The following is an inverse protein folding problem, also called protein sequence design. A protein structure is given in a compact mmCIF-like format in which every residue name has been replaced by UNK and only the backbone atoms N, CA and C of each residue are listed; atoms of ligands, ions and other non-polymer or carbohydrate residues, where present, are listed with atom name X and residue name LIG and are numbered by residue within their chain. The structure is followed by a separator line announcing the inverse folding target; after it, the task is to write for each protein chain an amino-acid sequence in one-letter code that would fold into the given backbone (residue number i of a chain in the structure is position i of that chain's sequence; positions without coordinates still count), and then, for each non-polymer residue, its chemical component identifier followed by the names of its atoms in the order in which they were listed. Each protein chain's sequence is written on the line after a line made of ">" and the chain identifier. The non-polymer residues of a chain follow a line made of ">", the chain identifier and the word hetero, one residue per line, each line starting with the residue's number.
data_IF_023330298623
#
_entry.id   IF_023330298623
#
_cell.length_a   1.000
_cell.length_b   1.000
_cell.length_c   1.000
_cell.angle_alpha   90.00
_cell.angle_beta   90.00
_cell.angle_gamma   90.00
#
_symmetry.space_group_name_H-M   'P 1'
#
loop_
_entity.id
_entity.type
_entity.pdbx_description
1 polymer ?
#
# COMPACT_ATOMS: atom_id res chain seq x y z
N UNK A 1 32.55 12.55 -38.84
CA UNK A 1 31.23 12.89 -38.96
C UNK A 1 30.61 11.69 -37.87
N UNK A 2 31.19 10.67 -38.56
CA UNK A 2 30.82 9.39 -37.19
C UNK A 2 30.61 9.60 -35.89
N UNK A 3 32.10 9.85 -35.39
CA UNK A 3 32.28 10.35 -34.42
C UNK A 3 31.57 11.10 -33.32
N UNK A 4 31.05 12.28 -34.17
CA UNK A 4 30.53 13.27 -33.20
C UNK A 4 28.99 12.86 -33.08
N UNK A 5 28.49 12.29 -34.54
CA UNK A 5 27.21 11.35 -34.04
C UNK A 5 27.02 10.61 -32.59
N UNK A 6 28.09 9.51 -32.53
CA UNK A 6 28.33 8.73 -31.49
C UNK A 6 28.67 9.26 -30.19
N UNK A 7 29.21 10.59 -29.85
CA UNK A 7 28.97 11.42 -29.07
C UNK A 7 27.88 11.96 -28.62
N UNK A 8 27.03 12.57 -29.45
CA UNK A 8 25.74 13.15 -29.03
C UNK A 8 24.70 11.84 -28.78
N UNK A 9 24.87 10.86 -29.14
CA UNK A 9 23.94 9.84 -28.82
C UNK A 9 24.02 9.14 -27.02
N UNK A 10 25.39 8.89 -26.97
CA UNK A 10 25.96 8.67 -25.80
C UNK A 10 25.42 9.52 -24.93
N UNK A 11 25.31 11.18 -24.97
CA UNK A 11 25.44 12.38 -24.20
C UNK A 11 23.71 12.33 -24.05
N UNK A 12 22.81 11.94 -24.90
CA UNK A 12 21.58 12.31 -24.96
C UNK A 12 20.98 10.86 -23.59
N UNK A 13 21.81 9.32 -23.83
CA UNK A 13 21.47 8.25 -23.22
C UNK A 13 21.74 8.81 -22.37
N UNK A 14 23.28 9.35 -21.69
CA UNK A 14 23.79 9.77 -20.34
C UNK A 14 22.73 10.60 -19.66
N UNK A 15 22.14 11.25 -20.07
CA UNK A 15 21.12 12.44 -19.73
C UNK A 15 19.73 11.96 -19.32
N UNK A 16 19.30 10.52 -19.83
CA UNK A 16 18.41 10.18 -18.58
C UNK A 16 18.76 9.26 -17.99
N UNK A 17 19.91 9.07 -17.62
CA UNK A 17 20.67 8.66 -16.69
C UNK A 17 20.72 8.94 -15.18
N UNK A 18 20.71 10.56 -15.63
CA UNK A 18 21.32 11.36 -14.35
C UNK A 18 20.43 12.04 -13.82
N UNK A 19 18.99 11.61 -14.12
CA UNK A 19 17.58 11.79 -13.30
C UNK A 19 17.87 11.49 -12.02
N UNK A 20 17.43 12.48 -11.00
CA UNK A 20 17.54 12.30 -9.41
C UNK A 20 16.46 11.09 -9.67
N UNK A 21 16.43 10.11 -8.48
CA UNK A 21 15.12 9.34 -8.40
C UNK A 21 14.46 9.92 -7.76
N UNK A 22 13.30 10.01 -8.58
CA UNK A 22 12.08 9.94 -7.97
C UNK A 22 11.79 10.45 -6.93
N UNK A 23 11.98 11.96 -6.13
CA UNK A 23 11.54 11.85 -4.25
C UNK A 23 10.90 11.62 -3.88
N UNK A 24 9.78 10.70 -4.67
CA UNK A 24 8.48 9.79 -4.29
C UNK A 24 9.01 8.43 -3.88
N UNK A 25 9.68 7.99 -2.70
CA UNK A 25 10.18 7.14 -2.17
C UNK A 25 9.08 6.12 -2.37
N UNK A 26 8.91 4.73 -1.77
CA UNK A 26 7.59 4.22 -2.06
C UNK A 26 6.39 4.30 -0.82
N UNK A 27 5.31 4.80 -1.64
CA UNK A 27 4.09 5.76 -0.52
C UNK A 27 3.95 4.12 0.17
N UNK A 28 3.79 5.04 1.35
CA UNK A 28 3.17 4.30 2.34
C UNK A 28 1.54 4.74 2.77
N UNK A 29 0.76 3.84 3.00
CA UNK A 29 -0.84 3.81 3.25
C UNK A 29 -1.30 3.41 4.78
N UNK A 30 -2.27 3.91 5.27
CA UNK A 30 -2.80 3.33 6.41
C UNK A 30 -4.51 3.53 5.86
N UNK A 31 -5.23 3.06 6.92
CA UNK A 31 -6.61 3.52 6.90
C UNK A 31 -6.78 4.90 7.56
N UNK A 32 -5.91 5.66 7.58
CA UNK A 32 -6.28 7.16 8.25
C UNK A 32 -6.67 7.30 9.65
N UNK A 33 -7.56 8.68 9.76
CA UNK A 33 -7.89 8.42 11.19
C UNK A 33 -9.44 8.13 11.04
N UNK A 34 -9.63 7.37 12.33
CA UNK A 34 -11.11 6.91 12.43
C UNK A 34 -11.77 8.06 12.70
N UNK A 35 -12.90 7.69 11.48
CA UNK A 35 -14.09 8.76 11.08
C UNK A 35 -14.42 9.35 12.57
N UNK A 36 -14.88 10.73 12.74
CA UNK A 36 -15.51 11.39 13.75
C UNK A 36 -16.79 11.49 13.49
N UNK A 37 -17.78 10.49 13.28
CA UNK A 37 -18.90 10.50 12.63
C UNK A 37 -19.80 10.83 14.22
N UNK A 38 -20.20 12.48 14.01
CA UNK A 38 -21.25 12.75 14.97
C UNK A 38 -22.34 11.91 15.23
N UNK A 39 -22.83 10.80 14.59
CA UNK A 39 -23.70 9.85 14.17
C UNK A 39 -23.86 8.67 15.43
N UNK A 40 -25.11 8.82 16.27
CA UNK A 40 -24.74 8.35 17.47
C UNK A 40 -24.26 6.16 16.87
N UNK A 41 -23.10 6.43 16.92
CA UNK A 41 -22.78 4.44 16.72
C UNK A 41 -23.83 4.26 17.75
N UNK A 42 -24.42 2.93 17.22
CA UNK A 42 -25.20 2.14 18.58
C UNK A 42 -24.30 1.89 19.34
N UNK A 43 -24.44 1.79 20.59
CA UNK A 43 -23.61 1.37 21.71
C UNK A 43 -23.65 -0.23 21.79
N UNK A 44 -22.20 -1.05 21.68
CA UNK A 44 -22.04 -2.36 22.10
C UNK A 44 -22.59 -2.49 22.94
N UNK A 45 -23.61 -3.66 24.03
CA UNK A 45 -23.81 -3.68 25.24
C UNK A 45 -23.20 -4.32 25.88
N UNK A 46 -22.16 -5.54 25.12
CA UNK A 46 -21.67 -5.91 25.88
C UNK A 46 -19.70 -5.73 25.08
N UNK A 47 -18.66 -6.47 25.75
CA UNK A 47 -17.83 -6.78 25.42
C UNK A 47 -17.12 -7.39 24.23
N UNK A 48 -16.63 -6.73 23.59
CA UNK A 48 -16.47 -7.42 22.19
C UNK A 48 -15.06 -7.59 22.44
N UNK A 49 -14.43 -8.64 21.94
CA UNK A 49 -12.98 -9.59 21.70
C UNK A 49 -12.44 -9.14 20.01
N UNK A 50 -11.82 -8.76 19.75
CA UNK A 50 -10.91 -8.90 18.40
C UNK A 50 -9.78 -9.67 18.67
N UNK A 51 -10.23 -10.78 18.38
CA UNK A 51 -8.93 -11.77 18.19
C UNK A 51 -8.06 -10.79 16.81
N UNK A 52 -6.58 -11.85 16.99
CA UNK A 52 -5.77 -11.68 16.20
C UNK A 52 -6.21 -11.83 14.00
N UNK A 53 -6.39 -11.29 13.44
CA UNK A 53 -6.50 -11.47 12.17
C UNK A 53 -5.62 -12.31 11.40
N UNK A 54 -6.00 -13.24 10.36
CA UNK A 54 -4.76 -13.87 9.85
C UNK A 54 -4.99 -13.73 8.69
N UNK A 55 -3.59 -13.43 8.04
CA UNK A 55 -3.91 -13.60 6.25
C UNK A 55 -3.40 -14.85 5.85
N UNK A 56 -3.49 -14.87 4.91
CA UNK A 56 -2.84 -15.91 3.70
C UNK A 56 -0.95 -15.37 3.48
N UNK A 57 -0.31 -16.61 3.58
CA UNK A 57 1.55 -15.99 3.56
C UNK A 57 1.60 -14.78 2.46
N UNK A 58 1.21 -15.30 1.47
CA UNK A 58 1.54 -14.48 0.04
C UNK A 58 1.11 -12.58 0.77
N UNK A 59 0.16 -12.62 1.36
CA UNK A 59 -0.12 -11.36 2.21
C UNK A 59 0.42 -11.31 3.36
N UNK A 60 1.56 -11.77 4.16
CA UNK A 60 2.13 -11.46 5.11
C UNK A 60 2.98 -10.83 5.00
N UNK A 61 2.93 -9.22 4.64
CA UNK A 61 3.44 -8.85 3.98
C UNK A 61 3.10 -6.97 3.83
N UNK A 62 3.68 -6.17 4.13
CA UNK A 62 3.30 -4.99 3.38
C UNK A 62 3.04 -4.26 2.46
N UNK A 63 2.93 -5.48 1.21
CA UNK A 63 2.59 -5.24 -0.14
C UNK A 63 1.10 -4.85 -0.29
N UNK A 64 1.10 -4.07 -1.68
CA UNK A 64 -0.43 -3.78 -1.69
C UNK A 64 -0.56 -4.86 -3.24
N UNK A 65 -1.51 -5.79 -3.01
CA UNK A 65 -1.66 -6.70 -4.06
C UNK A 65 -2.75 -7.00 -4.80
N UNK A 66 -3.13 -6.75 -6.62
CA UNK A 66 -3.89 -6.94 -7.66
C UNK A 66 -3.65 -7.56 -8.10
N UNK A 67 -4.84 -7.84 -9.23
CA UNK A 67 -5.19 -9.04 -10.11
C UNK A 67 -5.52 -8.31 -11.54
N UNK A 68 -4.75 -8.45 -12.72
CA UNK A 68 -5.76 -7.98 -13.85
C UNK A 68 -5.80 -9.02 -14.21
N UNK A 69 -7.48 -8.61 -14.52
CA UNK A 69 -8.62 -9.44 -15.02
C UNK A 69 -8.61 -9.73 -16.51
N UNK A 70 -8.24 -8.42 -17.21
CA UNK A 70 -8.07 -8.71 -19.00
C UNK A 70 -6.81 -9.65 -19.31
N UNK A 71 -5.83 -9.40 -18.85
CA UNK A 71 -4.92 -10.60 -18.96
C UNK A 71 -4.17 -11.79 -18.40
N UNK A 72 -4.60 -12.04 -16.75
CA UNK A 72 -4.40 -13.24 -15.76
C UNK A 72 -5.35 -12.65 -14.74
N UNK A 73 -6.48 -13.33 -14.40
CA UNK A 73 -6.60 -13.18 -12.99
C UNK A 73 -6.25 -14.35 -12.08
N UNK A 74 -5.39 -15.01 -12.34
CA UNK A 74 -5.00 -16.03 -11.22
C UNK A 74 -3.50 -15.60 -10.82
N UNK A 75 -3.12 -14.77 -11.17
CA UNK A 75 -1.57 -14.38 -11.34
C UNK A 75 -1.49 -12.37 -10.49
N UNK A 76 -1.14 -12.87 -8.72
CA UNK A 76 -1.57 -11.62 -8.27
C UNK A 76 -0.12 -10.95 -8.03
N UNK A 77 0.18 -9.39 -8.44
CA UNK A 77 1.52 -8.61 -8.51
C UNK A 77 1.09 -7.46 -7.61
N UNK A 78 2.57 -7.42 -7.25
CA UNK A 78 2.37 -6.34 -6.19
C UNK A 78 2.74 -4.99 -6.85
N UNK A 79 1.96 -3.79 -6.31
CA UNK A 79 2.70 -2.48 -6.52
C UNK A 79 4.07 -2.09 -6.18
N UNK A 80 4.74 -1.16 -7.43
CA UNK A 80 5.89 -1.17 -7.12
C UNK A 80 6.51 -0.10 -6.15
N UNK A 81 5.11 1.19 -5.90
CA UNK A 81 5.57 2.43 -5.38
C UNK A 81 4.47 2.31 -4.31
N UNK A 82 3.56 1.64 -4.08
CA UNK A 82 2.65 1.16 -3.08
C UNK A 82 2.86 0.32 -2.17
N UNK A 83 2.65 0.82 -0.89
CA UNK A 83 2.63 -0.13 0.01
C UNK A 83 2.15 0.15 1.43
N UNK A 84 1.53 -0.84 2.14
CA UNK A 84 0.70 -0.85 3.49
C UNK A 84 1.99 -0.06 4.30
N UNK A 85 1.54 0.94 5.55
CA UNK A 85 2.55 0.90 6.64
C UNK A 85 2.92 -0.49 7.40
N UNK A 86 2.22 -1.42 7.41
CA UNK A 86 2.40 -2.78 8.28
C UNK A 86 1.61 -4.10 7.12
N UNK A 87 1.87 -5.17 7.76
CA UNK A 87 0.86 -6.52 6.83
C UNK A 87 -0.66 -5.96 6.75
N UNK A 88 -1.47 -6.43 5.97
CA UNK A 88 -3.19 -5.97 5.81
C UNK A 88 -3.99 -6.37 6.98
N UNK A 89 -3.74 -7.56 7.02
CA UNK A 89 -4.18 -8.35 8.83
C UNK A 89 -4.36 -6.92 9.84
N UNK A 90 -3.12 -6.94 10.27
CA UNK A 90 -2.02 -6.17 11.37
C UNK A 90 -3.25 -5.14 11.24
N UNK A 91 -3.01 -4.25 10.32
CA UNK A 91 -4.15 -2.98 10.17
C UNK A 91 -5.29 -3.07 10.23
N UNK A 92 -5.98 -3.93 9.64
CA UNK A 92 -7.29 -4.07 9.74
C UNK A 92 -7.69 -4.66 11.41
N UNK A 93 -6.87 -5.41 11.80
CA UNK A 93 -7.06 -5.85 13.23
C UNK A 93 -6.94 -4.43 14.39
N UNK A 94 -6.35 -3.55 13.72
CA UNK A 94 -5.81 -1.87 14.67
C UNK A 94 -7.22 -1.49 14.51
N UNK A 95 -7.81 -1.38 13.16
CA UNK A 95 -8.74 -0.35 13.11
C UNK A 95 -10.12 -1.24 13.42
N UNK A 96 -10.40 -2.30 13.55
CA UNK A 96 -11.74 -3.01 14.43
C UNK A 96 -11.59 -2.43 15.74
N UNK A 97 -10.30 -2.87 16.28
CA UNK A 97 -10.03 -2.58 18.13
C UNK A 97 -10.17 -0.94 18.20
N UNK A 98 -9.59 -0.17 17.27
CA UNK A 98 -10.01 1.21 17.35
C UNK A 98 -11.98 1.49 17.16
N UNK A 99 -12.67 1.00 16.40
CA UNK A 99 -14.11 1.13 16.54
C UNK A 99 -14.93 0.32 17.55
N UNK A 100 -14.35 -0.58 18.12
CA UNK A 100 -14.88 -1.37 19.46
C UNK A 100 -14.86 -0.71 20.72
N UNK A 101 -13.87 0.40 20.84
CA UNK A 101 -13.69 1.77 21.82
C UNK A 101 -14.46 2.73 21.92
N UNK A 102 -14.30 2.62 20.53
CA UNK A 102 -15.66 4.09 20.20
C UNK A 102 -17.15 3.53 20.64
N UNK A 103 -17.75 2.24 20.97
CA UNK A 103 -18.75 2.11 20.58
C UNK A 103 -19.11 1.49 22.59
N UNK A 104 -18.43 1.37 22.54
CA UNK A 104 -18.08 1.17 24.43
C UNK A 104 -18.50 2.96 25.02
#
# INVERSE_FOLDING_TARGET
>A
MLRATLLLSLALLAACAIAPPSRDGVASYDFGLPRSDKEATPRLRHDLLIAALTAPAWMDDAGIYYRLLYQDATRPRAYAQSRWVMPPAALLGQRLRAGDARAQ
#
